data_IF_957962762239
#
_entry.id   IF_957962762239
#
_cell.length_a   1.000
_cell.length_b   1.000
_cell.length_c   1.000
_cell.angle_alpha   90.00
_cell.angle_beta   90.00
_cell.angle_gamma   90.00
#
_symmetry.space_group_name_H-M   'P 1'
#
loop_
_entity.id
_entity.type
_entity.pdbx_description
1 polymer ?
#
# COMPACT_ATOMS: atom_id res chain seq x y z
N UNK A 1 -9.37 1.63 -11.68
CA UNK A 1 -8.59 2.60 -10.26
C UNK A 1 -9.05 3.24 -9.50
N UNK A 2 -10.77 3.30 -9.71
CA UNK A 2 -11.59 4.33 -8.26
C UNK A 2 -11.62 2.95 -7.64
N UNK A 3 -12.17 1.78 -8.11
CA UNK A 3 -12.46 0.56 -7.13
C UNK A 3 -11.39 0.45 -6.08
N UNK A 4 -10.31 0.06 -6.74
CA UNK A 4 -9.05 -0.31 -5.85
C UNK A 4 -8.92 1.22 -5.04
N UNK A 5 -8.37 2.23 -5.40
CA UNK A 5 -8.97 3.36 -4.28
C UNK A 5 -9.81 3.34 -3.10
N UNK A 6 -10.77 2.91 -3.16
CA UNK A 6 -11.88 2.92 -2.54
C UNK A 6 -11.57 1.73 -1.36
N UNK A 7 -11.45 0.58 -2.31
CA UNK A 7 -11.07 -0.56 -1.67
C UNK A 7 -9.83 -0.06 -0.62
N UNK A 8 -8.83 0.05 -1.02
CA UNK A 8 -7.51 0.55 0.15
C UNK A 8 -8.11 1.37 0.94
N UNK A 9 -9.06 2.19 1.07
CA UNK A 9 -9.26 3.29 1.84
C UNK A 9 -10.15 2.49 2.93
N UNK A 10 -11.41 2.03 2.48
CA UNK A 10 -11.86 1.05 3.39
C UNK A 10 -11.14 -0.08 3.97
N UNK A 11 -10.32 -0.79 3.63
CA UNK A 11 -9.00 -1.15 4.53
C UNK A 11 -8.11 -0.47 5.58
N UNK A 12 -8.48 0.95 5.02
CA UNK A 12 -7.89 1.66 5.69
C UNK A 12 -8.07 2.18 7.08
N UNK A 13 -9.34 2.22 7.54
CA UNK A 13 -10.14 2.30 8.53
C UNK A 13 -9.97 0.92 9.22
N UNK A 14 -10.52 -0.01 9.11
CA UNK A 14 -9.85 -1.64 9.83
C UNK A 14 -8.56 -1.67 10.24
N UNK A 15 -7.61 -1.26 9.84
CA UNK A 15 -6.33 -1.37 10.35
C UNK A 15 -5.50 -0.23 10.83
N UNK A 16 -6.65 0.88 11.07
CA UNK A 16 -6.64 2.28 12.01
C UNK A 16 -5.50 3.11 11.07
N UNK A 17 -5.51 2.83 9.73
CA UNK A 17 -4.32 4.04 9.23
C UNK A 17 -4.57 5.22 8.79
N UNK A 18 -4.07 6.19 8.46
CA UNK A 18 -4.48 7.38 8.34
C UNK A 18 -4.85 7.40 6.37
N UNK A 19 -5.99 7.99 6.56
CA UNK A 19 -6.14 8.45 4.66
C UNK A 19 -4.64 8.46 3.84
N UNK A 20 -4.21 9.75 4.26
CA UNK A 20 -3.34 10.63 3.31
C UNK A 20 -1.94 8.93 3.60
N UNK A 21 -2.18 8.25 4.99
CA UNK A 21 -0.77 7.34 4.77
C UNK A 21 -1.11 6.21 3.79
N UNK A 22 -2.40 5.67 3.42
CA UNK A 22 -2.94 5.26 2.41
C UNK A 22 -2.61 4.91 1.40
N UNK A 23 -3.25 6.61 0.75
CA UNK A 23 -2.92 6.69 -0.30
C UNK A 23 -1.33 6.45 -0.83
N UNK A 24 -0.34 7.33 0.55
CA UNK A 24 1.16 6.90 0.09
C UNK A 24 1.55 5.74 -0.06
N UNK A 25 0.79 4.36 0.62
CA UNK A 25 1.01 3.16 -0.01
C UNK A 25 0.40 2.44 -1.05
N UNK A 26 -0.81 3.31 -1.08
CA UNK A 26 -0.86 2.78 -2.91
C UNK A 26 -0.17 3.48 -4.43
N UNK A 27 0.38 4.60 -3.94
CA UNK A 27 0.90 5.48 -4.97
C UNK A 27 1.91 4.81 -5.06
N UNK A 28 3.47 4.32 -4.03
CA UNK A 28 4.20 4.13 -3.85
C UNK A 28 4.01 2.31 -4.40
N UNK A 29 3.23 1.52 -4.25
CA UNK A 29 2.86 0.31 -4.58
C UNK A 29 2.75 0.32 -6.42
N UNK A 30 2.14 1.62 -6.85
CA UNK A 30 1.74 1.42 -8.28
C UNK A 30 3.04 1.80 -9.03
N UNK A 31 3.89 2.85 -8.28
CA UNK A 31 5.40 3.58 -8.87
C UNK A 31 6.01 2.09 -8.67
N UNK A 32 6.41 1.21 -7.87
CA UNK A 32 7.12 -0.06 -8.35
C UNK A 32 6.02 -1.21 -9.19
N UNK A 33 5.05 -1.03 -9.60
CA UNK A 33 4.26 -2.38 -10.49
C UNK A 33 4.62 -1.71 -11.82
N UNK A 34 5.00 -0.28 -11.73
CA UNK A 34 4.52 0.85 -13.45
C UNK A 34 6.82 0.78 -13.32
N UNK A 35 7.44 -0.14 -12.87
CA UNK A 35 8.69 0.33 -12.96
C UNK A 35 9.66 1.50 -12.39
N UNK A 36 8.73 2.79 -11.86
CA UNK A 36 9.08 3.76 -11.77
C UNK A 36 10.05 4.03 -10.71
N UNK A 37 10.07 2.64 -9.07
CA UNK A 37 11.40 2.30 -8.50
C UNK A 37 11.81 1.60 -8.63
N UNK A 38 12.64 0.73 -8.13
CA UNK A 38 12.79 -0.36 -7.76
C UNK A 38 12.43 -1.02 -6.40
N UNK A 39 12.35 -1.96 -6.13
CA UNK A 39 11.83 -2.97 -4.76
C UNK A 39 12.77 -2.59 -3.59
N UNK A 40 13.99 -1.83 -3.88
CA UNK A 40 14.86 -1.84 -3.00
C UNK A 40 13.90 -0.35 -2.19
N UNK A 41 14.22 0.41 -3.01
CA UNK A 41 13.62 1.95 -2.69
C UNK A 41 12.03 1.74 -2.54
N UNK A 42 11.72 0.93 -2.47
CA UNK A 42 10.11 0.69 -2.47
C UNK A 42 9.99 0.05 -0.71
N UNK A 43 10.70 -0.62 -0.50
CA UNK A 43 11.27 -1.30 0.84
C UNK A 43 11.81 0.00 1.83
N UNK A 44 12.57 0.59 1.25
CA UNK A 44 13.19 1.60 2.34
C UNK A 44 12.09 2.64 2.80
N UNK A 45 11.22 3.20 2.03
CA UNK A 45 10.16 4.37 1.54
C UNK A 45 9.07 3.48 2.10
N UNK A 46 8.48 2.57 2.32
CA UNK A 46 7.66 2.01 3.53
C UNK A 46 8.14 2.25 4.51
N UNK A 47 9.27 1.54 5.24
CA UNK A 47 9.81 1.32 5.95
C UNK A 47 9.61 3.30 6.76
N UNK A 48 9.99 3.99 6.09
CA UNK A 48 10.37 5.41 6.73
C UNK A 48 8.64 5.48 6.85
N UNK A 49 7.90 5.83 5.80
CA UNK A 49 6.23 6.08 6.21
C UNK A 49 5.83 5.86 7.56
N UNK A 50 6.14 4.23 7.39
CA UNK A 50 5.80 3.37 8.69
C UNK A 50 6.25 3.69 9.91
N UNK A 51 7.65 3.97 10.03
CA UNK A 51 8.65 4.32 11.18
C UNK A 51 7.99 6.23 11.33
N UNK A 52 7.22 7.24 10.55
CA UNK A 52 6.61 8.11 11.04
C UNK A 52 5.65 8.16 11.17
N UNK A 53 4.70 7.09 10.62
CA UNK A 53 3.11 7.49 11.51
C UNK A 53 3.16 6.10 12.88
N UNK A 54 3.78 5.40 12.99
CA UNK A 54 3.83 4.52 13.82
C UNK A 54 4.23 4.31 15.47
N UNK A 55 3.70 5.46 16.10
CA UNK A 55 4.41 5.54 17.47
C UNK A 55 4.16 4.06 18.37
N UNK A 56 3.18 3.28 18.23
CA UNK A 56 3.67 1.94 19.02
C UNK A 56 3.64 0.71 18.36
N UNK A 57 3.54 -0.38 18.93
CA UNK A 57 3.75 -1.46 18.60
C UNK A 57 3.31 -2.22 17.88
N UNK A 58 1.59 -2.00 18.12
CA UNK A 58 0.43 -2.48 18.31
C UNK A 58 0.19 -1.23 16.28
N UNK A 59 0.67 -0.52 16.18
CA UNK A 59 0.78 0.43 14.89
C UNK A 59 1.50 0.01 13.98
N UNK A 60 3.09 -0.20 14.44
CA UNK A 60 3.68 -0.74 13.26
C UNK A 60 3.22 -2.03 12.80
N UNK A 61 2.50 -2.94 13.71
CA UNK A 61 1.95 -4.16 12.88
C UNK A 61 1.36 -4.05 12.16
N UNK A 62 -0.13 -2.79 12.76
CA UNK A 62 -1.27 -2.97 11.38
C UNK A 62 -0.39 -2.07 10.22
N UNK A 63 0.44 -1.37 9.94
CA UNK A 63 0.96 -0.25 8.98
C UNK A 63 1.68 -1.76 8.14
N UNK A 64 2.41 -3.01 9.21
CA UNK A 64 3.03 -4.29 8.34
C UNK A 64 1.90 -4.85 7.45
N UNK A 65 0.95 -5.22 8.47
CA UNK A 65 -0.12 -5.44 8.03
C UNK A 65 -1.12 -4.97 6.56
N UNK A 66 -1.08 -4.09 6.80
CA UNK A 66 -1.88 -2.89 5.56
C UNK A 66 -1.21 -2.61 4.46
N UNK A 67 0.20 -2.99 4.42
CA UNK A 67 1.21 -2.64 3.62
C UNK A 67 1.44 -3.93 2.46
N UNK A 68 1.38 -5.13 3.06
CA UNK A 68 1.10 -6.26 2.21
C UNK A 68 -0.58 -6.60 1.69
N UNK A 69 -1.53 -6.25 2.33
CA UNK A 69 -2.39 -5.86 1.62
C UNK A 69 -2.69 -5.15 0.42
N UNK A 70 -2.19 -3.91 0.66
CA UNK A 70 -2.30 -3.03 -0.50
C UNK A 70 -1.33 -3.54 -1.68
N UNK A 71 -0.45 -4.28 -1.42
CA UNK A 71 0.83 -4.52 -2.31
C UNK A 71 -0.12 -6.10 -3.21
N UNK A 72 -1.06 -6.51 -2.52
CA UNK A 72 -1.84 -7.37 -2.88
C UNK A 72 -3.01 -7.24 -3.71
N UNK A 73 -3.80 -6.29 -3.07
CA UNK A 73 -4.64 -5.51 -3.92
C UNK A 73 -4.33 -4.78 -5.12
N UNK A 74 -2.96 -3.95 -5.35
CA UNK A 74 -2.54 -3.52 -6.61
C UNK A 74 -2.33 -4.69 -7.13
N UNK A 75 -1.10 -5.34 -7.15
CA UNK A 75 -0.91 -6.58 -7.83
C UNK A 75 -2.36 -7.30 -8.54
N UNK A 76 -3.47 -8.00 -7.72
CA UNK A 76 -4.37 -8.37 -8.58
C UNK A 76 -5.01 -7.34 -9.58
N UNK A 77 -4.93 -5.59 -9.20
CA UNK A 77 -5.49 -4.87 -9.70
C UNK A 77 -4.79 -5.26 -11.13
N UNK A 78 -4.02 -5.10 -11.07
CA UNK A 78 -2.58 -5.38 -12.42
C UNK A 78 -2.96 -6.31 -13.14
N UNK A 79 -3.15 -7.63 -12.55
CA UNK A 79 -3.37 -8.90 -13.05
C UNK A 79 -4.61 -9.34 -13.81
N UNK A 80 -6.01 -8.67 -13.48
CA UNK A 80 -7.17 -8.50 -13.91
C UNK A 80 -6.72 -7.78 -15.24
N UNK A 81 -5.94 -6.55 -15.84
CA UNK A 81 -5.93 -6.32 -16.99
C UNK A 81 -4.76 -7.05 -18.38
N UNK A 82 -4.04 -7.48 -17.46
CA UNK A 82 -3.05 -8.57 -18.42
C UNK A 82 -3.98 -10.34 -18.60
N UNK A 83 -5.12 -10.58 -17.50
CA UNK A 83 -5.97 -11.62 -18.07
C UNK A 83 -6.97 -11.45 -18.58
N UNK A 84 -7.37 -10.10 -19.12
CA UNK A 84 -8.54 -9.77 -19.72
C UNK A 84 -8.42 -8.96 -21.52
N UNK A 85 -6.80 -9.83 -21.25
CA UNK A 85 -6.60 -9.39 -23.29
C UNK A 85 -6.42 -10.76 -23.58
#
# INVERSE_FOLDING_TARGET
MKSLKAHVQLQAIIYQIQPETANEYLELNIARNTGLISSEEYTETIWMITAAAAETEQLWINHQLFSQLVTTLVNEYYLSFIISD
#
